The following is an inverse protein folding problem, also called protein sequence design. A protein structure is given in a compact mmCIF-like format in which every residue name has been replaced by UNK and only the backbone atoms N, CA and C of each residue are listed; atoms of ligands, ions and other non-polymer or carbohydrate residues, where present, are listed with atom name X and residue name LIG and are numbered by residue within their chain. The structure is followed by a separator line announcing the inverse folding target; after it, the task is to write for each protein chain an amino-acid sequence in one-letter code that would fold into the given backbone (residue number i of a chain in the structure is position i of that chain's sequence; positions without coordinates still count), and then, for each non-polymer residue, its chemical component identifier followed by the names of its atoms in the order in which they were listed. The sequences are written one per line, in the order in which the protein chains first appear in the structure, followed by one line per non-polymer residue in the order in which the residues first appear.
data_IF_791842839640
#
_entry.id   IF_791842839640
#
_cell.length_a   1.000
_cell.length_b   1.000
_cell.length_c   1.000
_cell.angle_alpha   90.00
_cell.angle_beta   90.00
_cell.angle_gamma   90.00
#
_symmetry.space_group_name_H-M   'P 1'
#
loop_
_entity.id
_entity.type
_entity.pdbx_description
1 polymer ?
#
# COMPACT_ATOMS: atom_id res chain seq x y z
N UNK A 1 61.96 -28.57 2.42
CA UNK A 1 61.87 -27.33 1.67
C UNK A 1 60.49 -27.17 0.78
N UNK A 2 59.87 -27.88 1.15
CA UNK A 2 58.36 -27.23 0.78
C UNK A 2 57.04 -27.22 1.65
N UNK A 3 57.67 -26.77 2.85
CA UNK A 3 56.43 -26.48 4.08
C UNK A 3 56.58 -25.06 5.04
N UNK A 4 56.89 -24.16 4.05
CA UNK A 4 57.09 -22.62 4.84
C UNK A 4 56.76 -21.26 4.09
N UNK A 5 56.32 -22.07 2.99
CA UNK A 5 55.78 -20.43 2.38
C UNK A 5 54.09 -20.57 2.13
N UNK A 6 53.13 -21.36 2.80
CA UNK A 6 51.84 -21.41 2.58
C UNK A 6 51.41 -20.45 3.83
N UNK A 7 51.58 -20.35 4.42
CA UNK A 7 51.30 -19.52 6.23
C UNK A 7 51.45 -17.92 5.79
N UNK A 8 52.09 -17.24 4.97
CA UNK A 8 52.42 -16.36 4.90
C UNK A 8 51.32 -15.57 3.85
N UNK A 9 51.12 -16.51 2.84
CA UNK A 9 50.06 -15.47 2.09
C UNK A 9 48.87 -15.60 2.50
N UNK A 10 48.00 -16.37 3.54
CA UNK A 10 46.91 -16.32 4.53
C UNK A 10 47.06 -15.35 5.22
N UNK A 11 47.61 -14.87 5.86
CA UNK A 11 47.84 -13.52 7.09
C UNK A 11 48.00 -12.26 6.34
N UNK A 12 48.55 -12.09 4.90
CA UNK A 12 48.39 -10.67 4.24
C UNK A 12 47.02 -10.57 3.42
N UNK A 13 45.90 -11.70 3.32
CA UNK A 13 45.20 -11.46 2.86
C UNK A 13 43.77 -11.15 3.95
N UNK A 14 44.39 -11.82 5.15
CA UNK A 14 43.12 -11.53 5.97
C UNK A 14 43.60 -9.72 6.66
N UNK A 15 44.53 -9.60 6.69
CA UNK A 15 44.93 -7.70 7.29
C UNK A 15 44.52 -6.96 5.97
N UNK A 16 44.45 -7.51 5.04
CA UNK A 16 43.96 -6.31 4.07
C UNK A 16 42.51 -6.21 3.80
N UNK A 17 41.83 -7.28 3.97
CA UNK A 17 40.26 -6.98 3.91
C UNK A 17 39.79 -6.57 5.16
N UNK A 18 40.69 -6.37 6.70
CA UNK A 18 40.12 -5.72 7.69
C UNK A 18 40.29 -3.97 7.96
N UNK A 19 41.18 -3.28 6.78
CA UNK A 19 41.84 -2.10 6.72
C UNK A 19 40.45 -1.45 5.98
N UNK A 20 39.95 -1.96 5.32
CA UNK A 20 38.92 -1.18 4.44
C UNK A 20 37.49 -1.01 4.61
N UNK A 21 37.01 -1.64 6.20
CA UNK A 21 35.63 -1.47 6.81
C UNK A 21 35.63 -0.89 8.49
N UNK A 22 36.49 0.18 8.60
CA UNK A 22 35.96 1.56 9.15
C UNK A 22 35.88 2.78 8.68
N UNK A 23 34.91 2.64 7.34
CA UNK A 23 33.90 3.86 7.48
C UNK A 23 32.85 3.55 9.24
N UNK A 24 33.74 3.94 9.87
CA UNK A 24 32.58 4.51 10.68
C UNK A 24 31.90 5.71 10.34
N UNK A 25 30.81 4.92 9.80
CA UNK A 25 29.41 5.71 9.44
C UNK A 25 29.06 6.87 10.26
N UNK A 26 29.80 8.30 10.57
CA UNK A 26 29.21 9.34 11.59
C UNK A 26 27.97 9.36 10.84
N UNK A 27 26.90 8.05 11.37
CA UNK A 27 25.78 8.84 11.62
C UNK A 27 25.68 9.51 12.89
N UNK A 28 26.25 10.49 13.68
CA UNK A 28 26.51 10.80 14.57
C UNK A 28 24.85 11.48 14.74
N UNK A 29 24.46 11.70 15.99
CA UNK A 29 23.42 12.04 15.94
C UNK A 29 22.54 13.72 15.50
N UNK A 30 23.87 14.51 14.75
CA UNK A 30 23.54 15.26 14.44
C UNK A 30 21.80 15.32 13.05
N UNK A 31 21.80 14.30 12.32
CA UNK A 31 20.90 13.80 11.77
C UNK A 31 19.31 14.08 12.40
N UNK A 32 18.84 14.07 13.27
CA UNK A 32 17.64 14.00 13.47
C UNK A 32 17.01 15.20 14.26
N UNK A 33 17.91 16.33 13.58
CA UNK A 33 17.31 17.66 13.93
C UNK A 33 17.18 18.88 12.67
N UNK A 34 17.86 17.91 11.48
CA UNK A 34 17.71 18.18 9.81
C UNK A 34 15.85 17.88 9.90
N UNK A 35 15.40 19.64 9.60
CA UNK A 35 13.74 19.69 9.01
C UNK A 35 14.18 19.47 7.69
N UNK A 36 13.55 18.51 7.03
CA UNK A 36 13.43 18.02 5.45
C UNK A 36 11.94 18.68 5.01
N UNK A 37 11.95 19.02 3.81
CA UNK A 37 11.07 18.92 2.48
C UNK A 37 10.88 17.67 2.46
N UNK A 38 9.89 17.46 2.42
CA UNK A 38 9.54 15.84 2.11
C UNK A 38 8.11 15.85 0.64
N UNK A 39 8.36 15.32 0.00
CA UNK A 39 6.80 15.10 -1.24
C UNK A 39 6.79 13.91 -0.89
N UNK A 40 5.30 13.70 -0.72
CA UNK A 40 4.42 12.18 -0.71
C UNK A 40 3.94 12.71 -1.85
N UNK A 41 3.92 10.89 -2.41
CA UNK A 41 2.87 10.93 -3.39
C UNK A 41 2.38 9.21 -3.47
N UNK A 42 1.01 9.90 -3.20
CA UNK A 42 0.28 8.59 -3.32
C UNK A 42 -1.27 8.02 -3.91
N UNK A 43 -0.97 8.08 -5.36
CA UNK A 43 -2.12 8.40 -6.08
C UNK A 43 -2.88 7.10 -5.95
N UNK A 44 -2.56 6.25 -5.36
CA UNK A 44 -3.61 4.88 -5.30
C UNK A 44 -5.05 5.50 -4.78
N UNK A 45 -6.61 5.64 -5.59
CA UNK A 45 -7.65 5.76 -5.10
C UNK A 45 -8.47 4.63 -4.20
N UNK A 46 -7.27 4.32 -3.28
CA UNK A 46 -8.19 3.19 -2.18
C UNK A 46 -7.68 3.52 -0.51
N UNK A 47 -8.56 4.16 -0.12
CA UNK A 47 -8.19 4.71 1.72
C UNK A 47 -7.80 4.07 2.39
N UNK A 48 -7.76 2.25 2.26
CA UNK A 48 -7.15 1.52 2.65
C UNK A 48 -5.43 1.58 2.36
N UNK A 49 -5.43 1.86 1.22
CA UNK A 49 -3.74 2.19 1.03
C UNK A 49 -3.19 3.48 1.96
N UNK A 50 -3.98 4.93 1.40
CA UNK A 50 -3.80 5.88 2.29
C UNK A 50 -3.73 6.07 3.95
N UNK A 51 -4.65 5.34 4.18
CA UNK A 51 -4.70 5.80 5.57
C UNK A 51 -4.10 4.67 6.32
N UNK A 52 -2.94 3.51 5.71
CA UNK A 52 -1.72 2.95 6.61
C UNK A 52 -0.66 4.00 6.65
N UNK A 53 -0.34 4.83 5.48
CA UNK A 53 0.72 5.83 4.96
C UNK A 53 0.31 6.98 6.04
N UNK A 54 -0.86 7.83 6.30
CA UNK A 54 -1.27 8.91 7.20
C UNK A 54 -0.27 8.78 8.23
N UNK A 55 -0.86 7.81 9.32
CA UNK A 55 0.37 8.43 10.24
C UNK A 55 1.99 8.71 10.26
N UNK A 56 2.24 7.93 9.82
CA UNK A 56 3.76 7.80 9.25
C UNK A 56 4.05 9.79 8.92
N UNK A 57 3.67 10.22 7.36
CA UNK A 57 3.12 11.60 6.99
C UNK A 57 2.64 12.54 7.92
N UNK A 58 2.03 12.35 9.05
CA UNK A 58 1.91 13.52 10.28
C UNK A 58 2.91 12.95 11.36
N UNK A 59 3.02 12.33 11.59
CA UNK A 59 4.42 11.92 12.45
C UNK A 59 5.04 12.69 12.13
N UNK A 60 6.29 12.55 10.89
CA UNK A 60 7.40 13.80 10.66
C UNK A 60 7.07 14.54 10.30
N UNK A 61 5.78 15.44 9.87
CA UNK A 61 5.12 16.73 10.08
C UNK A 61 5.24 17.44 12.27
N UNK A 62 5.18 16.49 12.43
CA UNK A 62 5.07 16.79 14.62
C UNK A 62 6.94 16.75 14.61
N UNK A 63 7.29 15.98 13.90
CA UNK A 63 8.68 16.29 14.21
C UNK A 63 9.55 17.51 13.31
N UNK A 64 8.73 18.31 13.01
CA UNK A 64 9.28 19.47 12.39
C UNK A 64 9.41 19.11 10.87
N UNK A 65 9.39 18.58 10.01
CA UNK A 65 9.40 18.30 8.64
C UNK A 65 8.50 19.01 8.12
N UNK A 66 8.59 19.65 6.99
CA UNK A 66 7.66 20.47 5.67
C UNK A 66 7.57 19.13 4.74
N UNK A 67 6.06 18.84 4.60
CA UNK A 67 5.38 18.03 3.71
C UNK A 67 4.52 18.28 2.77
N UNK A 68 4.87 17.90 1.84
CA UNK A 68 3.33 18.51 0.33
C UNK A 68 3.35 16.91 -0.32
N UNK A 69 1.78 16.65 0.15
CA UNK A 69 1.38 15.08 -0.14
C UNK A 69 0.20 15.34 -1.15
N UNK A 70 0.65 14.30 -2.57
CA UNK A 70 -0.25 14.58 -3.74
C UNK A 70 -0.84 13.42 -3.04
N UNK A 71 -2.19 13.30 -3.29
CA UNK A 71 -3.12 11.83 -3.11
C UNK A 71 -4.58 12.08 -3.11
N UNK A 72 -5.32 11.18 -3.16
CA UNK A 72 -6.72 11.38 -3.22
C UNK A 72 -7.63 11.57 -2.07
N UNK A 73 -7.18 11.50 -0.58
CA UNK A 73 -7.49 11.65 0.50
C UNK A 73 -7.02 12.99 1.13
N UNK A 74 -7.16 14.05 1.12
CA UNK A 74 -6.88 15.36 1.79
C UNK A 74 -6.79 15.51 2.99
N UNK A 75 -6.72 15.85 4.31
CA UNK A 75 -6.99 15.84 5.59
C UNK A 75 -8.43 16.69 5.57
N UNK A 76 -9.17 16.48 5.97
CA UNK A 76 -10.79 16.75 6.42
C UNK A 76 -10.33 18.01 6.82
N UNK A 77 -11.70 19.28 6.95
CA UNK A 77 -11.71 20.04 7.50
C UNK A 77 -11.78 19.61 9.01
N UNK A 78 -12.25 19.09 9.67
CA UNK A 78 -12.64 18.26 11.05
C UNK A 78 -11.60 17.90 11.86
N UNK A 79 -10.45 17.08 10.81
CA UNK A 79 -8.94 16.81 10.99
C UNK A 79 -8.36 17.60 11.19
N UNK A 80 -8.09 19.00 10.12
CA UNK A 80 -7.29 20.05 10.68
C UNK A 80 -8.10 20.90 11.73
N UNK A 81 -8.94 20.89 12.35
CA UNK A 81 -9.90 21.81 13.19
C UNK A 81 -9.41 21.10 14.27
N UNK A 82 -9.28 19.57 14.63
CA UNK A 82 -8.76 19.08 15.77
C UNK A 82 -7.51 18.70 15.57
N UNK A 83 -6.63 18.65 15.18
CA UNK A 83 -5.07 19.25 15.02
C UNK A 83 -4.67 19.44 13.81
N UNK A 84 -3.88 20.98 13.83
CA UNK A 84 -3.39 21.74 13.09
C UNK A 84 -2.17 21.17 12.91
N UNK A 85 -1.66 20.54 11.41
CA UNK A 85 -0.44 20.45 11.04
C UNK A 85 -0.11 21.90 10.02
N UNK A 86 0.54 22.64 10.48
CA UNK A 86 0.55 23.77 9.45
C UNK A 86 1.66 23.60 8.40
N UNK A 87 2.70 22.90 8.94
CA UNK A 87 3.81 22.31 7.73
C UNK A 87 3.52 20.72 6.52
N UNK A 88 1.78 20.38 7.16
CA UNK A 88 1.50 19.08 6.08
C UNK A 88 0.44 19.98 5.04
N UNK A 89 0.80 20.31 3.83
CA UNK A 89 0.50 21.00 2.50
C UNK A 89 -0.51 19.56 1.42
N UNK A 90 -1.87 19.50 1.57
CA UNK A 90 -2.30 18.78 0.82
C UNK A 90 -2.66 19.07 -0.91
N UNK A 91 -1.96 18.56 -2.20
CA UNK A 91 -2.48 18.14 -2.93
C UNK A 91 -3.42 17.31 -3.49
N UNK A 92 -4.50 17.67 -3.38
CA UNK A 92 -5.89 16.67 -3.97
C UNK A 92 -5.68 16.34 -5.24
N UNK A 93 -5.44 15.60 -5.45
CA UNK A 93 -6.07 14.46 -7.07
C UNK A 93 -7.40 14.56 -7.07
N UNK A 94 -8.09 14.38 -5.77
CA UNK A 94 -9.66 14.84 -6.46
C UNK A 94 -10.26 16.09 -6.98
N UNK A 95 -11.04 16.44 -8.03
CA UNK A 95 -11.62 17.24 -8.38
C UNK A 95 -12.64 17.49 -9.50
N UNK A 96 -13.65 18.39 -10.30
CA UNK A 96 -14.50 18.65 -10.44
C UNK A 96 -14.87 16.93 -11.46
N UNK A 97 -13.84 16.53 -12.27
CA UNK A 97 -13.71 15.58 -13.29
C UNK A 97 -13.22 14.58 -12.61
N UNK A 98 -13.25 14.32 -11.22
CA UNK A 98 -12.73 12.88 -10.70
C UNK A 98 -13.17 13.02 -8.82
N UNK A 99 -14.12 12.06 -8.82
CA UNK A 99 -14.32 11.87 -7.90
C UNK A 99 -13.86 10.41 -7.44
N UNK A 100 -13.26 10.03 -6.27
CA UNK A 100 -12.75 9.20 -5.43
C UNK A 100 -14.29 7.97 -5.46
N UNK A 101 -14.76 6.88 -6.04
CA UNK A 101 -15.87 6.26 -5.74
C UNK A 101 -15.24 5.35 -4.59
N UNK A 102 -15.18 5.20 -3.26
CA UNK A 102 -15.35 4.39 -2.75
C UNK A 102 -16.41 3.22 -2.91
N UNK A 103 -16.24 2.04 -2.75
CA UNK A 103 -17.23 0.84 -2.89
C UNK A 103 -17.30 0.42 -4.63
N UNK A 104 -16.32 0.57 -5.19
CA UNK A 104 -16.75 0.18 -6.78
C UNK A 104 -16.27 -0.78 -7.35
N UNK A 105 -16.02 -1.73 -6.34
CA UNK A 105 -16.47 -3.04 -6.97
C UNK A 105 -17.55 -3.92 -6.33
N UNK A 106 -18.29 -3.83 -7.86
CA UNK A 106 -19.45 -4.62 -7.82
C UNK A 106 -19.52 -6.12 -7.92
N UNK A 107 -20.11 -6.56 -6.59
CA UNK A 107 -20.39 -8.01 -6.83
C UNK A 107 -20.72 -9.03 -7.75
N UNK A 108 -21.77 -8.35 -8.78
CA UNK A 108 -22.43 -9.22 -9.59
C UNK A 108 -21.63 -9.33 -10.62
N UNK A 109 -19.79 -8.07 -11.05
CA UNK A 109 -19.23 -8.69 -12.11
C UNK A 109 -18.44 -9.50 -11.91
N UNK A 110 -18.04 -10.21 -10.99
CA UNK A 110 -17.21 -11.43 -10.19
C UNK A 110 -17.54 -12.60 -11.08
N UNK A 111 -16.36 -12.91 -11.95
CA UNK A 111 -16.88 -13.97 -12.79
C UNK A 111 -15.78 -15.57 -12.27
N UNK A 112 -16.47 -16.37 -12.29
CA UNK A 112 -15.98 -18.11 -11.56
C UNK A 112 -15.16 -18.76 -11.94
N UNK A 113 -14.54 -18.13 -13.19
CA UNK A 113 -13.53 -18.95 -14.00
C UNK A 113 -12.30 -18.34 -13.47
N UNK A 114 -11.03 -19.62 -12.81
CA UNK A 114 -10.26 -19.08 -12.16
C UNK A 114 -9.23 -18.03 -13.31
N UNK A 115 -8.80 -18.44 -14.67
CA UNK A 115 -7.72 -17.83 -15.04
C UNK A 115 -8.59 -16.24 -15.61
N UNK A 116 -9.96 -16.41 -16.01
CA UNK A 116 -11.00 -15.17 -16.10
C UNK A 116 -10.64 -13.98 -15.45
N UNK A 117 -10.80 -14.77 -14.13
CA UNK A 117 -10.71 -14.06 -12.44
C UNK A 117 -9.83 -13.43 -12.63
N UNK A 118 -8.22 -14.05 -12.68
CA UNK A 118 -7.07 -13.34 -12.74
C UNK A 118 -6.60 -12.76 -13.85
N UNK A 119 -7.00 -12.51 -15.19
CA UNK A 119 -6.69 -11.48 -15.84
C UNK A 119 -7.87 -10.34 -15.28
N UNK A 120 -9.46 -10.44 -15.37
CA UNK A 120 -10.34 -9.54 -14.84
C UNK A 120 -9.49 -8.51 -13.62
N UNK A 121 -8.61 -9.21 -13.03
CA UNK A 121 -8.57 -8.43 -11.91
C UNK A 121 -6.56 -7.59 -12.00
N UNK A 122 -6.21 -8.17 -12.49
CA UNK A 122 -5.07 -6.98 -13.34
C UNK A 122 -5.58 -6.38 -14.23
N UNK A 123 -7.00 -6.94 -14.87
CA UNK A 123 -7.11 -5.53 -15.65
C UNK A 123 -7.73 -3.83 -15.13
N UNK A 124 -8.72 -4.97 -13.83
CA UNK A 124 -9.12 -3.73 -12.88
C UNK A 124 -8.11 -2.81 -12.11
N UNK A 125 -6.92 -3.35 -11.75
CA UNK A 125 -6.04 -2.39 -11.35
C UNK A 125 -5.26 -1.91 -12.25
N UNK A 126 -4.90 -2.47 -13.29
CA UNK A 126 -4.82 -1.44 -14.89
C UNK A 126 -5.62 -0.52 -15.12
N UNK A 127 -7.12 -0.98 -15.10
CA UNK A 127 -7.57 0.56 -15.51
C UNK A 127 -7.64 1.26 -13.88
N UNK A 128 -7.32 0.90 -12.82
CA UNK A 128 -7.39 1.83 -11.84
C UNK A 128 -5.96 2.84 -12.00
N UNK A 129 -5.05 2.27 -12.66
CA UNK A 129 -2.87 2.75 -12.45
C UNK A 129 -3.42 3.68 -14.02
N UNK A 130 -4.00 3.68 -14.34
CA UNK A 130 -3.88 4.49 -15.95
C UNK A 130 -5.20 5.37 -15.47
N UNK A 131 -6.03 5.65 -14.70
CA UNK A 131 -6.93 6.76 -14.14
C UNK A 131 -6.08 7.41 -13.36
N UNK A 132 -5.29 6.87 -12.26
CA UNK A 132 -4.68 7.59 -11.52
C UNK A 132 -3.40 8.46 -12.08
N UNK A 133 -2.91 7.56 -13.18
CA UNK A 133 -1.54 8.20 -14.28
C UNK A 133 -2.21 9.56 -14.77
N UNK A 134 -3.13 9.28 -15.50
CA UNK A 134 -4.04 10.26 -16.32
C UNK A 134 -4.87 11.32 -15.71
N UNK A 135 -5.55 11.31 -14.33
CA UNK A 135 -6.03 12.16 -13.43
C UNK A 135 -4.74 12.88 -12.85
N UNK A 136 -3.74 11.80 -12.15
CA UNK A 136 -2.75 12.73 -11.33
C UNK A 136 -1.78 13.87 -12.35
N UNK A 137 -1.30 13.01 -12.99
CA UNK A 137 0.13 14.03 -13.91
C UNK A 137 -0.93 14.79 -14.93
N UNK A 138 -1.87 14.88 -14.80
CA UNK A 138 -2.43 16.45 -15.55
C UNK A 138 -3.42 17.27 -14.50
N UNK A 139 -3.54 16.61 -13.74
CA UNK A 139 -4.11 17.67 -12.54
C UNK A 139 -3.26 19.08 -12.24
N UNK A 140 -4.20 20.10 -12.26
CA UNK A 140 -3.81 21.72 -12.28
C UNK A 140 -2.90 21.61 -11.05
N UNK A 141 -3.33 21.38 -10.16
CA UNK A 141 -2.24 21.63 -8.94
C UNK A 141 -1.00 20.70 -8.75
N UNK A 142 -1.01 19.71 -9.89
CA UNK A 142 0.36 19.02 -9.24
C UNK A 142 1.01 19.52 -10.80
N UNK A 143 0.27 20.37 -11.80
CA UNK A 143 1.61 20.89 -12.72
C UNK A 143 1.99 22.12 -12.17
N UNK A 144 0.85 22.80 -11.80
CA UNK A 144 0.88 23.99 -10.33
C UNK A 144 2.54 23.64 -10.04
N UNK A 145 2.65 22.46 -9.13
CA UNK A 145 4.10 22.50 -8.43
C UNK A 145 5.10 22.00 -8.64
N UNK A 146 4.44 21.37 -10.04
CA UNK A 146 5.88 21.14 -11.38
C UNK A 146 6.19 22.39 -11.88
N UNK A 147 5.97 23.67 -12.10
CA UNK A 147 5.44 24.68 -12.48
C UNK A 147 6.83 25.56 -12.04
N UNK A 148 6.67 25.45 -10.23
CA UNK A 148 7.13 25.68 -9.38
C UNK A 148 8.68 25.65 -9.25
N UNK A 149 9.21 26.68 -8.29
CA UNK A 149 10.92 26.95 -7.87
C UNK A 149 10.71 25.65 -6.45
N UNK A 150 9.55 25.24 -6.08
CA UNK A 150 9.87 24.23 -4.85
C UNK A 150 11.11 23.01 -5.16
N UNK A 151 11.59 22.69 -4.21
CA UNK A 151 12.38 22.34 -3.98
C UNK A 151 12.46 20.37 -2.58
N UNK A 152 13.15 19.60 -2.59
CA UNK A 152 12.49 18.75 -2.07
C UNK A 152 13.93 17.86 -1.61
N UNK A 153 14.14 17.61 -0.59
CA UNK A 153 15.23 16.54 0.54
C UNK A 153 15.00 15.31 -0.11
N UNK A 154 13.41 14.61 0.15
CA UNK A 154 13.30 13.40 0.09
C UNK A 154 11.74 12.94 -0.93
N UNK A 155 11.71 12.25 -1.07
CA UNK A 155 10.34 11.62 -1.68
C UNK A 155 9.90 10.41 -1.25
N UNK A 156 8.38 10.35 -0.60
CA UNK A 156 7.93 9.12 -0.50
C UNK A 156 6.76 8.96 -1.53
N UNK A 157 7.05 7.67 -2.24
CA UNK A 157 6.26 7.12 -3.29
C UNK A 157 5.35 6.04 -2.95
N UNK A 158 4.29 5.26 -3.20
CA UNK A 158 3.61 4.85 -3.12
C UNK A 158 3.91 3.28 -4.21
N UNK A 159 4.20 2.36 -3.70
CA UNK A 159 4.64 1.30 -4.78
C UNK A 159 2.98 0.25 -4.52
N UNK A 160 2.86 0.53 -5.93
CA UNK A 160 1.35 -0.19 -5.89
C UNK A 160 1.22 -0.68 -7.42
N UNK A 161 0.38 -0.10 -8.29
CA UNK A 161 -0.12 -0.23 -9.13
C UNK A 161 0.27 0.54 -10.19
N UNK A 162 0.78 1.30 -10.33
CA UNK A 162 1.33 2.95 -10.62
C UNK A 162 3.14 3.17 -11.08
N UNK A 163 3.32 3.44 -11.79
CA UNK A 163 5.07 3.45 -11.75
C UNK A 163 5.13 5.28 -12.46
N UNK A 164 4.11 6.04 -13.27
CA UNK A 164 4.25 7.32 -13.60
C UNK A 164 4.57 8.29 -12.94
N UNK A 165 4.45 8.03 -11.32
CA UNK A 165 4.82 8.97 -10.83
C UNK A 165 6.41 8.48 -10.50
N UNK A 166 7.25 7.89 -10.82
CA UNK A 166 8.60 7.58 -11.19
C UNK A 166 9.11 9.41 -11.94
N UNK A 167 8.42 9.57 -12.63
CA UNK A 167 8.43 10.90 -13.62
C UNK A 167 8.95 12.25 -12.63
N UNK A 168 8.14 11.87 -11.60
CA UNK A 168 8.58 13.26 -10.48
C UNK A 168 9.36 13.05 -9.77
N UNK A 169 10.48 11.66 -9.67
CA UNK A 169 11.21 11.30 -8.74
C UNK A 169 12.30 11.53 -9.97
N UNK A 170 12.26 11.04 -11.16
CA UNK A 170 13.22 11.77 -12.22
C UNK A 170 13.30 13.16 -12.38
N UNK A 171 12.62 14.66 -12.39
CA UNK A 171 12.39 15.84 -12.08
C UNK A 171 13.11 16.32 -11.01
N UNK A 172 12.72 15.63 -9.58
CA UNK A 172 13.63 16.32 -8.85
C UNK A 172 15.28 15.69 -8.32
N UNK A 173 15.30 15.16 -8.82
CA UNK A 173 16.81 13.89 -8.76
C UNK A 173 17.27 14.06 -7.31
N UNK A 174 16.15 13.60 -6.28
CA UNK A 174 16.76 13.39 -4.86
C UNK A 174 16.30 12.23 -4.75
N UNK A 175 17.21 11.57 -3.30
CA UNK A 175 16.72 10.35 -2.98
C UNK A 175 15.03 9.91 -2.21
N UNK A 176 14.73 8.72 -2.45
CA UNK A 176 13.49 8.45 -2.37
C UNK A 176 13.23 6.71 -1.69
N UNK A 177 12.02 6.86 -1.04
CA UNK A 177 11.45 5.86 -0.39
C UNK A 177 10.17 5.27 -0.90
N UNK A 178 10.40 4.28 -1.34
CA UNK A 178 9.53 3.38 -2.10
C UNK A 178 8.32 2.86 -0.67
N UNK A 179 6.75 2.62 -0.58
CA UNK A 179 6.05 2.80 0.47
C UNK A 179 5.16 1.69 -0.29
N UNK A 180 5.00 0.67 0.65
CA UNK A 180 3.70 -0.56 0.10
C UNK A 180 2.93 -0.85 1.46
N UNK A 181 1.72 -0.68 0.99
CA UNK A 181 0.50 -0.89 2.07
C UNK A 181 -0.27 -2.57 2.38
N UNK A 182 0.60 -3.19 1.85
CA UNK A 182 -0.18 -4.20 1.69
C UNK A 182 1.35 -5.52 1.11
N UNK A 183 1.54 -6.39 0.73
CA UNK A 183 2.21 -7.66 0.34
C UNK A 183 2.95 -6.89 -0.79
N UNK A 184 4.89 -7.10 -0.95
CA UNK A 184 5.02 -6.65 -1.87
C UNK A 184 4.53 -7.32 -3.53
N UNK A 185 4.40 -6.53 -4.58
CA UNK A 185 3.94 -7.03 -5.44
C UNK A 185 5.15 -7.64 -6.57
N UNK A 186 4.99 -8.51 -7.12
CA UNK A 186 5.50 -9.03 -8.19
C UNK A 186 6.67 -8.06 -9.21
N UNK A 187 5.91 -6.98 -9.56
CA UNK A 187 6.57 -6.30 -10.23
C UNK A 187 7.23 -5.37 -9.60
N UNK A 188 6.95 -5.08 -8.37
CA UNK A 188 8.01 -4.20 -7.45
C UNK A 188 9.48 -4.88 -7.11
N UNK A 189 8.98 -6.04 -7.23
CA UNK A 189 10.38 -6.89 -6.28
C UNK A 189 11.01 -7.37 -7.96
N UNK A 190 10.44 -7.01 -8.65
CA UNK A 190 11.38 -7.10 -10.67
C UNK A 190 12.42 -6.04 -10.69
N UNK A 191 11.35 -4.66 -10.12
CA UNK A 191 11.84 -3.23 -10.55
C UNK A 191 13.04 -3.30 -9.51
N UNK A 192 12.88 -3.78 -8.46
CA UNK A 192 14.13 -3.21 -7.16
C UNK A 192 15.14 -4.53 -7.14
N UNK A 193 14.96 -5.12 -7.93
CA UNK A 193 15.89 -6.54 -7.99
C UNK A 193 15.47 -7.29 -6.62
N UNK A 194 14.39 -7.39 -5.64
CA UNK A 194 14.48 -8.40 -4.56
C UNK A 194 13.89 -9.52 -4.97
N UNK A 195 14.07 -10.65 -4.34
CA UNK A 195 13.81 -11.95 -4.66
C UNK A 195 12.30 -12.41 -4.29
N UNK A 196 11.71 -12.92 -5.47
CA UNK A 196 10.05 -13.61 -5.06
C UNK A 196 10.15 -14.33 -4.59
N UNK A 197 10.86 -15.56 -3.85
CA UNK A 197 10.65 -16.64 -3.91
C UNK A 197 9.39 -17.73 -4.56
N UNK A 198 9.14 -17.50 -5.66
CA UNK A 198 8.29 -18.12 -6.21
C UNK A 198 7.61 -19.92 -5.94
N UNK A 199 8.86 -20.02 -5.39
CA UNK A 199 8.39 -21.63 -5.06
C UNK A 199 8.16 -21.69 -3.60
N UNK A 200 7.81 -20.39 -2.80
CA UNK A 200 7.67 -21.01 -1.37
C UNK A 200 6.59 -19.47 -0.79
N UNK A 201 6.14 -18.34 -1.77
CA UNK A 201 5.67 -17.37 -1.95
C UNK A 201 4.79 -17.14 -2.77
N UNK A 202 3.26 -17.37 -2.42
CA UNK A 202 2.28 -17.78 -3.18
C UNK A 202 2.52 -15.85 -3.92
N UNK A 203 2.67 -15.74 -5.23
CA UNK A 203 2.25 -14.56 -5.95
C UNK A 203 1.03 -13.77 -5.64
N UNK A 204 0.73 -12.51 -5.23
CA UNK A 204 -0.22 -11.79 -5.01
C UNK A 204 -1.06 -12.06 -6.37
N UNK A 205 -2.14 -12.07 -6.36
CA UNK A 205 -3.28 -12.27 -7.07
C UNK A 205 -2.91 -13.65 -7.74
N UNK A 206 -2.29 -14.40 -7.10
CA UNK A 206 -1.90 -16.26 -7.50
C UNK A 206 -3.13 -17.02 -7.39
N UNK A 207 -4.03 -16.76 -6.70
CA UNK A 207 -4.91 -17.69 -5.36
C UNK A 207 -4.05 -18.48 -4.98
N UNK A 208 -2.84 -19.00 -4.95
CA UNK A 208 -2.61 -20.36 -4.48
C UNK A 208 -2.56 -20.04 -2.71
N UNK A 209 -2.95 -21.54 -2.52
CA UNK A 209 -2.81 -21.44 -0.50
C UNK A 209 -1.57 -22.44 -0.10
N UNK A 210 -0.87 -21.84 0.76
CA UNK A 210 0.05 -22.70 1.07
C UNK A 210 -0.22 -23.47 2.38
N UNK A 211 0.55 -24.77 2.57
CA UNK A 211 1.45 -25.08 1.86
C UNK A 211 1.54 -25.47 0.12
N UNK A 212 2.21 -24.99 -0.73
CA UNK A 212 2.06 -25.57 -2.33
C UNK A 212 3.01 -26.48 -2.22
N UNK A 213 1.84 -27.28 -3.53
CA UNK A 213 2.36 -28.56 -3.80
C UNK A 213 3.53 -28.12 -5.28
N UNK A 214 4.15 -29.29 -6.15
CA UNK A 214 5.13 -29.32 -6.89
C UNK A 214 3.90 -28.24 -8.01
N UNK A 215 2.82 -28.69 -8.25
CA UNK A 215 2.25 -27.98 -9.41
C UNK A 215 1.88 -26.89 -9.23
N UNK A 216 1.54 -26.33 -7.52
CA UNK A 216 1.00 -25.10 -7.04
C UNK A 216 2.50 -24.52 -7.08
N UNK A 217 3.36 -24.88 -7.31
CA UNK A 217 4.59 -24.09 -7.37
C UNK A 217 4.97 -23.57 -8.94
N UNK A 218 4.60 -24.43 -9.97
CA UNK A 218 5.11 -24.19 -10.88
C UNK A 218 4.16 -23.32 -11.57
N UNK A 219 2.91 -23.43 -11.60
CA UNK A 219 2.03 -21.95 -11.61
C UNK A 219 2.19 -21.26 -11.39
N UNK A 220 2.83 -21.14 -9.97
CA UNK A 220 2.92 -19.57 -9.24
C UNK A 220 4.20 -18.90 -9.65
N UNK A 221 5.01 -19.99 -10.31
CA UNK A 221 6.48 -19.15 -10.99
C UNK A 221 5.67 -18.89 -12.06
N UNK A 222 5.01 -19.36 -12.72
CA UNK A 222 4.67 -19.39 -14.50
C UNK A 222 3.66 -18.11 -14.15
N UNK A 223 3.43 -18.03 -12.91
CA UNK A 223 2.00 -16.65 -13.16
C UNK A 223 2.72 -15.16 -12.56
N UNK A 224 4.05 -15.33 -11.86
CA UNK A 224 4.61 -14.39 -11.56
C UNK A 224 5.47 -13.58 -12.57
N UNK A 225 6.10 -14.81 -13.85
CA UNK A 225 6.65 -13.98 -14.80
C UNK A 225 5.38 -13.35 -15.67
N UNK A 226 4.50 -13.85 -15.68
CA UNK A 226 3.15 -13.74 -16.71
C UNK A 226 2.59 -12.25 -15.87
N UNK A 227 3.00 -11.84 -14.51
CA UNK A 227 2.27 -10.61 -14.19
C UNK A 227 3.65 -9.64 -14.33
N UNK A 228 5.01 -10.02 -14.16
CA UNK A 228 5.65 -8.55 -14.37
C UNK A 228 5.99 -8.74 -15.83
N UNK A 229 5.44 -9.31 -17.26
CA UNK A 229 5.40 -9.07 -17.85
C UNK A 229 4.16 -8.09 -19.00
N UNK A 230 3.01 -8.63 -18.21
CA UNK A 230 2.09 -7.92 -17.77
C UNK A 230 2.22 -6.22 -17.74
N UNK A 231 3.12 -6.02 -16.62
CA UNK A 231 3.09 -4.55 -15.96
C UNK A 231 3.67 -3.92 -16.80
N UNK A 232 5.02 -4.60 -17.06
CA UNK A 232 6.24 -3.79 -18.22
C UNK A 232 5.77 -3.26 -19.12
N UNK A 233 4.51 -4.28 -20.07
CA UNK A 233 4.26 -3.90 -21.43
C UNK A 233 2.67 -3.29 -21.35
N UNK A 234 1.50 -3.68 -20.41
CA UNK A 234 0.06 -3.56 -20.67
C UNK A 234 0.11 -2.34 -19.96
N UNK A 235 0.40 -2.58 -18.19
CA UNK A 235 0.53 -1.16 -17.74
C UNK A 235 1.10 -0.03 -17.66
N UNK A 236 2.65 -0.31 -18.14
CA UNK A 236 3.64 0.69 -18.23
C UNK A 236 3.52 1.49 -19.77
N UNK A 237 2.46 0.81 -20.51
CA UNK A 237 2.56 1.52 -21.85
C UNK A 237 1.06 2.50 -21.52
N UNK A 238 0.23 2.60 -20.95
CA UNK A 238 -0.56 3.56 -20.41
C UNK A 238 -0.15 4.22 -19.74
N UNK A 239 1.20 4.14 -18.45
CA UNK A 239 1.60 5.04 -17.66
C UNK A 239 2.42 5.86 -18.23
N UNK A 240 3.23 5.69 -19.57
CA UNK A 240 4.13 6.22 -19.82
C UNK A 240 3.63 7.48 -20.95
N UNK A 241 2.23 7.19 -21.55
CA UNK A 241 1.69 8.36 -21.98
C UNK A 241 1.66 9.25 -21.50
N UNK A 242 0.96 9.39 -20.57
CA UNK A 242 0.75 10.96 -19.62
C UNK A 242 2.41 11.60 -19.24
N UNK A 243 3.35 10.43 -18.43
CA UNK A 243 4.54 10.79 -17.84
C UNK A 243 5.32 11.71 -19.34
N UNK A 244 5.46 11.03 -20.58
CA UNK A 244 6.26 11.52 -22.21
C UNK A 244 6.00 12.57 -22.08
N UNK A 245 3.85 12.85 -22.33
CA UNK A 245 3.85 13.82 -22.29
C UNK A 245 4.11 15.73 -21.74
N UNK A 246 4.60 15.52 -20.32
CA UNK A 246 5.07 15.84 -19.41
C UNK A 246 6.67 16.22 -19.64
N UNK A 247 7.33 14.63 -19.78
CA UNK A 247 8.94 15.48 -19.30
C UNK A 247 9.67 14.71 -20.47
N UNK A 248 8.95 14.66 -21.70
CA UNK A 248 9.41 14.28 -23.10
C UNK A 248 9.94 12.44 -23.10
N UNK A 249 10.16 12.21 -24.15
CA UNK A 249 10.49 10.63 -24.86
C UNK A 249 11.66 10.69 -24.28
N UNK A 250 12.77 11.09 -24.08
CA UNK A 250 13.59 10.97 -23.27
C UNK A 250 13.59 10.66 -21.87
N UNK A 251 12.66 10.02 -21.04
CA UNK A 251 12.17 9.80 -19.68
C UNK A 251 12.49 8.89 -19.95
N UNK A 252 13.40 8.20 -18.85
CA UNK A 252 13.81 7.58 -18.63
C UNK A 252 12.96 5.97 -18.26
N UNK A 253 13.27 4.27 -18.70
CA UNK A 253 12.14 3.69 -17.80
C UNK A 253 12.42 3.69 -16.56
N UNK A 254 10.82 3.49 -16.62
CA UNK A 254 10.21 3.59 -15.17
C UNK A 254 11.04 2.44 -14.49
N UNK A 255 11.39 1.38 -14.71
CA UNK A 255 12.40 -0.12 -14.05
C UNK A 255 13.57 1.20 -13.90
N UNK A 256 14.18 1.52 -14.44
CA UNK A 256 15.63 2.10 -14.55
C UNK A 256 15.36 3.26 -13.44
N UNK A 257 14.23 3.88 -13.10
CA UNK A 257 14.04 5.24 -12.41
C UNK A 257 14.10 4.43 -10.87
N UNK A 258 13.00 3.09 -10.97
CA UNK A 258 12.75 2.82 -9.78
C UNK A 258 13.96 1.08 -9.24
N UNK A 259 15.44 1.72 -9.88
CA UNK A 259 16.27 0.68 -9.35
C UNK A 259 16.95 1.80 -8.21
N UNK A 260 16.77 3.24 -8.59
CA UNK A 260 17.35 4.03 -7.80
C UNK A 260 17.20 4.36 -5.96
N UNK A 261 15.96 3.28 -6.00
CA UNK A 261 15.53 3.19 -4.91
C UNK A 261 16.10 2.97 -3.78
N UNK A 262 15.93 4.06 -2.46
CA UNK A 262 16.88 3.54 -1.47
C UNK A 262 16.35 2.95 -0.47
N UNK A 263 15.45 2.87 -0.57
CA UNK A 263 14.82 1.65 1.10
C UNK A 263 13.12 1.68 0.51
N UNK A 264 12.69 0.21 0.49
CA UNK A 264 11.27 0.12 0.39
C UNK A 264 10.96 -0.46 1.94
N UNK A 265 9.49 0.52 2.47
CA UNK A 265 9.09 0.00 3.79
C UNK A 265 7.71 -0.71 3.01
N UNK A 266 7.84 -1.68 4.18
CA UNK A 266 6.27 -2.47 3.50
C UNK A 266 5.28 -3.23 5.04
N UNK A 267 4.27 -2.25 5.01
CA UNK A 267 3.27 -2.68 5.77
C UNK A 267 2.74 -4.27 5.85
N UNK A 268 3.75 -5.18 5.82
CA UNK A 268 3.87 -6.79 6.25
C UNK A 268 4.65 -7.06 7.68
N UNK A 269 4.68 -8.48 7.96
CA UNK A 269 5.54 -8.85 9.10
C UNK A 269 5.66 -10.25 9.27
N UNK A 270 6.66 -10.63 8.57
CA UNK A 270 7.16 -12.34 8.96
C UNK A 270 5.86 -13.03 9.56
N UNK A 271 5.64 -12.99 11.16
CA UNK A 271 4.87 -13.79 11.79
C UNK A 271 3.51 -13.84 11.17
N UNK A 272 2.96 -13.08 10.59
CA UNK A 272 1.66 -13.10 9.61
C UNK A 272 1.91 -13.74 8.09
N UNK A 273 2.89 -13.47 7.59
CA UNK A 273 3.57 -13.96 6.01
C UNK A 273 4.01 -14.66 5.07
N UNK A 274 4.58 -14.85 6.85
CA UNK A 274 5.81 -16.43 6.84
C UNK A 274 7.42 -15.69 6.53
N UNK A 275 8.02 -16.25 6.31
CA UNK A 275 9.63 -15.69 6.20
C UNK A 275 9.81 -15.51 4.25
N UNK A 276 10.22 -14.58 4.01
CA UNK A 276 10.86 -14.22 2.50
C UNK A 276 12.21 -13.91 2.66
N UNK A 277 13.13 -14.35 1.63
CA UNK A 277 14.27 -13.72 1.34
C UNK A 277 13.97 -11.88 0.92
N UNK A 278 14.63 -10.96 1.63
CA UNK A 278 14.79 -9.64 1.54
C UNK A 278 16.10 -9.18 1.37
N UNK A 279 15.73 -8.01 0.60
CA UNK A 279 17.25 -7.38 0.67
C UNK A 279 17.34 -6.23 1.53
N UNK A 280 18.35 -5.95 2.46
CA UNK A 280 18.49 -4.99 3.50
C UNK A 280 18.11 -4.02 3.36
N UNK A 281 17.60 -3.42 2.04
CA UNK A 281 16.89 -2.03 2.04
C UNK A 281 15.49 -2.17 1.97
N UNK A 282 14.83 -3.49 2.43
CA UNK A 282 13.49 -3.46 2.46
C UNK A 282 13.08 -3.86 3.80
N UNK A 283 12.27 -3.17 4.71
CA UNK A 283 11.87 -2.62 5.92
C UNK A 283 10.38 -2.87 5.84
N UNK A 284 10.15 -4.40 6.86
CA UNK A 284 9.24 -4.67 7.71
C UNK A 284 8.77 -3.56 8.49
N UNK A 285 7.63 -2.60 8.01
CA UNK A 285 6.73 -1.66 9.30
C UNK A 285 5.40 -2.00 9.06
N UNK A 286 5.32 -3.68 9.88
CA UNK A 286 3.65 -4.35 9.95
C UNK A 286 3.15 -3.47 10.57
N UNK A 287 1.87 -2.98 10.81
CA UNK A 287 1.22 -2.22 11.64
C UNK A 287 1.02 -1.20 12.13
N UNK A 288 2.07 -0.57 11.42
CA UNK A 288 2.27 1.16 11.26
C UNK A 288 1.05 1.94 11.89
N UNK A 289 -0.02 1.45 10.91
CA UNK A 289 -0.99 2.30 10.94
C UNK A 289 -2.01 2.15 12.12
N UNK A 290 -1.91 0.93 13.15
CA UNK A 290 -2.55 0.63 14.29
C UNK A 290 -1.83 2.11 15.43
N UNK A 291 -3.00 2.84 15.84
CA UNK A 291 -2.93 3.00 17.10
C UNK A 291 -2.23 2.49 18.47
N UNK A 292 -1.75 3.70 19.73
CA UNK A 292 -1.05 3.02 20.29
C UNK A 292 -1.90 2.86 21.73
N UNK A 293 -3.33 3.47 21.41
CA UNK A 293 -4.29 3.42 22.60
C UNK A 293 -6.14 3.47 21.64
N UNK A 294 -6.80 2.82 22.18
CA UNK A 294 -7.92 2.66 21.62
C UNK A 294 -8.78 3.63 22.27
N UNK A 295 -9.72 3.96 21.35
CA UNK A 295 -10.45 5.71 21.83
C UNK A 295 -12.18 5.04 22.09
N UNK A 296 -12.95 5.52 23.38
CA UNK A 296 -13.85 5.22 23.26
C UNK A 296 -15.45 4.87 22.15
N UNK A 297 -16.11 4.28 22.47
CA UNK A 297 -16.86 3.83 20.90
C UNK A 297 -18.15 4.55 21.17
N UNK A 298 -19.08 4.99 20.08
CA UNK A 298 -20.28 5.62 20.48
C UNK A 298 -21.33 4.83 21.62
N UNK A 299 -21.76 5.62 22.06
CA UNK A 299 -22.66 4.82 23.48
C UNK A 299 -23.66 3.88 22.85
N UNK A 300 -24.13 4.03 21.56
CA UNK A 300 -25.54 3.11 21.24
C UNK A 300 -24.47 1.74 21.17
N UNK A 301 -23.18 1.94 20.34
CA UNK A 301 -22.20 0.53 19.87
C UNK A 301 -21.58 0.03 20.97
N UNK A 302 -21.50 0.98 22.39
CA UNK A 302 -21.01 0.60 23.19
C UNK A 302 -22.17 -0.38 24.06
N UNK A 303 -23.28 0.08 24.23
CA UNK A 303 -24.19 -0.47 24.93
C UNK A 303 -24.71 -1.87 24.02
N UNK A 304 -24.78 -1.79 22.52
CA UNK A 304 -24.89 -3.22 21.82
C UNK A 304 -24.17 -4.38 22.24
N UNK A 305 -22.53 -3.70 21.79
CA UNK A 305 -21.31 -4.39 22.85
C UNK A 305 -21.72 -5.26 24.03
N UNK A 306 -22.07 -4.65 25.24
CA UNK A 306 -21.90 -4.18 26.48
C UNK A 306 -23.29 -5.66 26.85
N UNK A 307 -24.16 -5.62 26.06
CA UNK A 307 -25.27 -6.67 26.02
C UNK A 307 -24.90 -7.84 25.06
N UNK A 308 -23.91 -8.32 24.52
CA UNK A 308 -23.55 -9.59 24.06
C UNK A 308 -22.84 -10.16 24.68
N UNK A 309 -23.99 -11.31 25.50
CA UNK A 309 -23.88 -12.11 26.53
C UNK A 309 -22.90 -13.43 26.17
N UNK A 310 -23.23 -13.51 24.48
CA UNK A 310 -22.53 -14.89 23.45
C UNK A 310 -21.34 -14.16 22.82
N UNK A 311 -20.84 -13.42 22.86
CA UNK A 311 -19.53 -12.82 22.27
C UNK A 311 -20.32 -12.18 20.97
N UNK A 312 -19.51 -11.35 20.29
CA UNK A 312 -19.68 -10.68 19.24
C UNK A 312 -19.21 -11.03 17.80
N UNK A 313 -19.74 -11.32 17.05
CA UNK A 313 -19.18 -11.35 15.27
C UNK A 313 -19.36 -9.68 14.62
N UNK A 314 -18.29 -9.97 14.21
CA UNK A 314 -17.71 -8.46 13.63
C UNK A 314 -17.59 -9.06 11.49
N UNK A 315 -18.60 -8.58 10.99
CA UNK A 315 -18.61 -8.68 9.36
C UNK A 315 -18.20 -7.36 8.71
N UNK A 316 -17.81 -7.53 8.21
CA UNK A 316 -17.13 -6.25 7.31
C UNK A 316 -16.44 -7.21 6.10
N UNK A 317 -16.60 -6.10 4.91
CA UNK A 317 -15.93 -7.15 3.70
C UNK A 317 -15.20 -5.71 3.04
N UNK A 318 -14.62 -4.65 4.07
CA UNK A 318 -13.49 -3.73 3.33
C UNK A 318 -14.52 -2.69 3.03
N UNK A 319 -13.73 -1.72 2.52
CA UNK A 319 -13.89 -0.76 2.05
C UNK A 319 -13.92 -0.34 0.99
N UNK A 320 -13.85 -1.27 -0.13
CA UNK A 320 -13.89 -1.11 -1.86
C UNK A 320 -15.26 -2.09 -2.24
N UNK A 321 -15.81 -3.07 -1.42
CA UNK A 321 -16.57 -3.87 -1.86
C UNK A 321 -18.02 -3.21 -1.71
N UNK A 322 -19.04 -2.91 -2.70
CA UNK A 322 -20.26 -2.70 -2.02
C UNK A 322 -20.99 -4.02 -1.38
N UNK A 323 -21.18 -4.13 -0.39
CA UNK A 323 -21.62 -5.05 0.29
C UNK A 323 -23.40 -5.05 -0.21
N UNK A 324 -23.78 -4.04 -0.61
CA UNK A 324 -25.54 -3.85 -0.79
C UNK A 324 -25.28 -4.05 -2.80
N UNK A 325 -24.61 -4.49 -3.45
CA UNK A 325 -24.55 -4.69 -4.85
C UNK A 325 -24.97 -6.26 -4.71
N UNK A 326 -25.01 -6.77 -3.13
CA UNK A 326 -24.81 -8.44 -3.70
C UNK A 326 -26.54 -8.77 -4.00
N UNK A 327 -26.37 -9.99 -5.00
CA UNK A 327 -27.79 -10.53 -5.30
C UNK A 327 -27.81 -11.31 -4.29
N UNK A 328 -30.26 -10.54 -4.45
CA UNK A 328 -31.06 -10.79 -3.20
C UNK A 328 -30.55 -12.26 -2.45
N UNK A 329 -30.37 -12.94 -3.25
CA UNK A 329 -30.49 -14.50 -2.35
C UNK A 329 -29.62 -14.45 -2.05
N UNK A 330 -28.19 -14.56 -2.33
CA UNK A 330 -26.80 -14.29 -1.38
C UNK A 330 -27.36 -13.39 0.19
N UNK A 331 -27.42 -12.26 -0.17
CA UNK A 331 -27.64 -11.38 1.19
C UNK A 331 -28.49 -11.98 1.45
N UNK A 332 -29.97 -12.66 1.35
CA UNK A 332 -30.81 -13.59 2.16
C UNK A 332 -30.16 -14.49 2.86
N UNK A 333 -29.02 -15.34 2.26
CA UNK A 333 -28.57 -16.08 3.07
C UNK A 333 -27.55 -15.66 3.98
N UNK A 334 -26.99 -14.91 3.61
CA UNK A 334 -25.90 -14.09 4.78
C UNK A 334 -26.96 -13.37 5.71
N UNK A 335 -28.26 -12.96 5.66
CA UNK A 335 -28.71 -12.41 6.74
C UNK A 335 -29.25 -13.81 7.46
N UNK A 336 -29.99 -14.67 7.01
CA UNK A 336 -30.59 -15.56 7.69
C UNK A 336 -29.83 -16.56 8.50
N UNK A 337 -28.34 -16.80 7.88
CA UNK A 337 -27.21 -17.26 8.77
C UNK A 337 -26.58 -16.81 10.10
N UNK A 338 -26.58 -15.09 9.56
CA UNK A 338 -26.14 -14.29 10.88
C UNK A 338 -26.87 -13.94 12.03
N UNK A 339 -28.29 -13.71 11.26
CA UNK A 339 -29.80 -13.67 12.32
C UNK A 339 -29.99 -15.01 13.00
N UNK A 340 -29.41 -16.10 12.67
CA UNK A 340 -29.92 -17.39 13.19
C UNK A 340 -28.25 -17.83 14.68
N UNK A 341 -27.77 -17.30 14.75
CA UNK A 341 -26.45 -17.22 15.59
C UNK A 341 -26.90 -16.49 16.86
N UNK A 342 -26.57 -16.97 18.12
CA UNK A 342 -27.02 -16.69 19.16
C UNK A 342 -26.14 -14.96 19.20
N UNK A 343 -25.51 -14.75 18.91
CA UNK A 343 -24.29 -13.94 18.84
C UNK A 343 -24.55 -12.35 18.81
N UNK A 344 -24.30 -11.13 18.86
CA UNK A 344 -24.68 -10.08 18.61
C UNK A 344 -23.97 -9.64 17.22
N UNK A 345 -24.29 -9.37 16.15
CA UNK A 345 -23.17 -8.64 14.99
C UNK A 345 -23.15 -7.72 14.61
N UNK A 346 -22.27 -6.98 14.18
CA UNK A 346 -21.78 -5.94 13.59
C UNK A 346 -21.65 -6.26 12.27
N UNK A 347 -22.22 -5.12 11.71
CA UNK A 347 -22.33 -5.47 9.97
C UNK A 347 -22.10 -4.18 9.30
N UNK A 348 -20.52 -4.23 8.53
CA UNK A 348 -20.55 -3.08 8.12
C UNK A 348 -21.54 -2.44 6.79
N UNK A 349 -22.08 -1.67 6.58
CA UNK A 349 -23.19 -1.52 5.28
C UNK A 349 -23.09 -0.59 4.73
N UNK A 350 -23.54 -0.25 3.76
CA UNK A 350 -23.45 0.98 2.40
C UNK A 350 -24.84 1.82 2.39
N UNK A 351 -25.49 1.47 2.34
CA UNK A 351 -26.65 2.02 2.27
C UNK A 351 -28.06 2.33 3.91
N UNK A 352 -28.94 3.27 3.59
CA UNK A 352 -29.54 3.78 4.79
C UNK A 352 -30.25 2.29 4.98
N UNK A 353 -30.92 1.73 3.84
CA UNK A 353 -32.15 0.91 3.85
C UNK A 353 -30.81 -0.61 4.06
N UNK A 354 -31.37 -1.27 5.07
CA UNK A 354 -30.96 -2.26 5.19
C UNK A 354 -32.29 -3.36 5.61
N UNK A 355 -32.32 -4.74 4.36
CA UNK A 355 -33.48 -5.73 4.08
C UNK A 355 -33.56 -6.38 5.45
N UNK A 356 -34.84 -6.91 6.31
CA UNK A 356 -35.07 -7.50 6.99
C UNK A 356 -34.03 -7.64 7.98
N UNK A 357 -33.84 -6.47 8.89
CA UNK A 357 -32.44 -6.47 9.92
C UNK A 357 -33.20 -7.43 11.10
N UNK A 358 -32.37 -8.54 10.94
CA UNK A 358 -32.29 -9.05 12.62
C UNK A 358 -31.98 -8.45 14.03
N UNK A 359 -32.69 -8.64 15.06
CA UNK A 359 -32.52 -7.98 16.07
C UNK A 359 -30.98 -7.94 17.05
N UNK A 360 -30.42 -9.12 16.37
CA UNK A 360 -28.51 -9.51 17.23
C UNK A 360 -27.88 -9.16 15.99
N UNK A 361 -28.53 -8.35 15.23
CA UNK A 361 -27.64 -7.40 14.06
C UNK A 361 -27.73 -5.61 14.11
N UNK A 362 -26.26 -4.97 14.35
CA UNK A 362 -26.01 -3.24 14.66
C UNK A 362 -25.34 -3.33 13.25
N UNK A 363 -25.99 -2.46 12.19
CA UNK A 363 -25.99 -1.68 11.29
C UNK A 363 -24.93 -0.39 11.05
N UNK A 364 -23.94 -0.21 11.11
CA UNK A 364 -23.09 1.15 10.52
C UNK A 364 -22.86 1.26 9.13
N UNK A 365 -22.64 2.03 8.66
CA UNK A 365 -21.83 2.81 7.24
C UNK A 365 -20.56 2.68 7.55
N UNK A 366 -20.01 2.68 9.15
CA UNK A 366 -18.44 3.00 9.23
C UNK A 366 -18.53 2.65 11.03
N UNK A 367 -17.87 1.79 11.12
CA UNK A 367 -17.84 1.02 12.31
C UNK A 367 -15.86 1.23 12.75
N UNK A 368 -15.57 1.57 14.03
CA UNK A 368 -14.28 1.77 14.47
C UNK A 368 -13.51 0.82 14.74
N UNK A 369 -12.61 -0.11 13.24
CA UNK A 369 -12.71 -1.41 13.66
C UNK A 369 -11.62 -1.77 14.74
N UNK A 370 -10.79 -0.87 14.61
CA UNK A 370 -9.57 -1.16 15.35
C UNK A 370 -10.26 -0.55 17.35
N UNK A 371 -10.88 -0.35 17.95
CA UNK A 371 -11.28 0.24 19.03
C UNK A 371 -12.18 -1.04 19.15
N UNK A 372 -12.97 -1.13 17.99
CA UNK A 372 -13.92 -2.53 18.12
C UNK A 372 -13.26 -3.63 18.53
N UNK A 373 -12.20 -4.41 17.76
CA UNK A 373 -11.72 -5.22 17.91
C UNK A 373 -10.82 -5.39 19.08
N UNK A 374 -9.99 -4.62 19.67
CA UNK A 374 -9.84 -4.26 20.79
C UNK A 374 -10.14 -4.27 22.19
N UNK A 375 -11.47 -4.57 22.20
CA UNK A 375 -12.44 -4.89 23.62
C UNK A 375 -12.47 -6.75 23.70
#
# INVERSE_FOLDING_TARGET
MYLRCTNLCFYVFIVSCFICCEAKSDFTSKSLDRKLKILGIFPHPGKSHFFVIQPILEELVRRGHELTVISYFPRTKGSKAKEPLPNYKDISLVDENYIVNEESVDLNNIRHLPIVTLLMELNILKNRGQISCDNGLRNPKVLELLGSKEKFDLIFIEKFNTDCFLSLVHKYKVPFVGITTCQIMSWTNNHIGNPDDEANVPSVFGHRKKPMSFFDRTANLLWTHIQNILFDFWFNWYHRVPAEKLFGSDLPTFKDIAKEQSILLVNTHWSLHGSRPLLPNVIEIGGVHLPSSTKPLPQDLAKFLDEAKEGVLYFCLGSMINTSSMPPAKLQAIINVLGSIPRKVLWKWEIDDFPEKPDNVFVSRWLPQFDVLSK
#
